data_IF_444609619738
#
_entry.id   IF_444609619738
#
_cell.length_a   1.000
_cell.length_b   1.000
_cell.length_c   1.000
_cell.angle_alpha   90.00
_cell.angle_beta   90.00
_cell.angle_gamma   90.00
#
_symmetry.space_group_name_H-M   'P 1'
#
loop_
_entity.id
_entity.type
_entity.pdbx_description
1 polymer ?
#
# COMPACT_ATOMS: atom_id res chain seq x y z
N UNK A 1 -11.06 34.97 -18.57
CA UNK A 1 -10.73 34.13 -18.75
C UNK A 1 -9.94 33.03 -17.77
N UNK A 2 -9.39 33.55 -16.62
CA UNK A 2 -8.95 32.64 -15.97
C UNK A 2 -10.00 31.70 -14.77
N UNK A 3 -10.94 32.70 -14.52
CA UNK A 3 -11.73 32.26 -13.95
C UNK A 3 -12.65 31.42 -14.58
N UNK A 4 -13.17 31.28 -15.57
CA UNK A 4 -14.01 30.78 -16.07
C UNK A 4 -13.18 29.11 -16.87
N UNK A 5 -11.97 29.18 -16.67
CA UNK A 5 -11.10 27.84 -16.69
C UNK A 5 -11.34 27.03 -15.65
N UNK A 6 -11.02 27.88 -14.44
CA UNK A 6 -11.06 27.68 -13.07
C UNK A 6 -12.29 26.67 -12.90
N UNK A 7 -12.89 27.50 -13.27
CA UNK A 7 -14.52 26.78 -13.04
C UNK A 7 -15.30 25.85 -13.69
N UNK A 8 -14.64 26.01 -14.99
CA UNK A 8 -14.83 24.29 -15.95
C UNK A 8 -13.97 23.32 -15.23
N UNK A 9 -12.44 23.39 -14.58
CA UNK A 9 -11.94 22.77 -14.27
C UNK A 9 -12.09 22.26 -13.62
N UNK A 10 -13.18 22.69 -12.22
CA UNK A 10 -13.38 22.48 -10.81
C UNK A 10 -14.97 21.22 -10.84
N UNK A 11 -15.78 21.82 -11.72
CA UNK A 11 -16.78 21.13 -12.54
C UNK A 11 -16.63 19.67 -13.19
N UNK A 12 -15.13 19.41 -13.88
CA UNK A 12 -14.88 18.50 -14.37
C UNK A 12 -14.43 17.50 -13.22
N UNK A 13 -13.46 17.95 -12.64
CA UNK A 13 -13.08 17.00 -11.57
C UNK A 13 -13.88 16.77 -10.54
N UNK A 14 -15.15 17.54 -10.25
CA UNK A 14 -15.91 17.67 -9.40
C UNK A 14 -16.83 15.90 -10.07
N UNK A 15 -16.76 16.13 -11.51
CA UNK A 15 -17.86 14.70 -12.16
C UNK A 15 -17.59 13.14 -11.92
N UNK A 16 -18.22 12.39 -11.22
CA UNK A 16 -17.84 11.07 -11.16
C UNK A 16 -17.36 10.59 -11.96
N UNK A 17 -17.07 10.49 -13.61
CA UNK A 17 -16.75 9.75 -14.53
C UNK A 17 -15.37 10.44 -14.25
N UNK A 18 -14.75 11.60 -13.97
CA UNK A 18 -13.53 12.24 -13.66
C UNK A 18 -12.83 11.30 -12.83
N UNK A 19 -13.56 11.48 -11.56
CA UNK A 19 -12.87 10.42 -10.73
C UNK A 19 -12.40 9.34 -10.62
N UNK A 20 -13.33 8.27 -11.49
CA UNK A 20 -13.32 6.93 -12.37
C UNK A 20 -12.28 6.71 -12.78
N UNK A 21 -12.28 8.25 -14.22
CA UNK A 21 -11.01 7.64 -14.69
C UNK A 21 -9.46 7.74 -14.19
N UNK A 22 -9.29 8.79 -13.11
CA UNK A 22 -8.50 9.34 -12.55
C UNK A 22 -7.81 7.95 -11.91
N UNK A 23 -9.01 7.32 -11.26
CA UNK A 23 -8.71 6.06 -10.42
C UNK A 23 -7.78 4.98 -11.02
N UNK A 24 -8.66 5.19 -12.08
CA UNK A 24 -8.28 3.64 -13.31
C UNK A 24 -6.87 3.97 -13.80
N UNK A 25 -6.46 5.38 -14.18
CA UNK A 25 -5.21 6.17 -14.42
C UNK A 25 -4.25 5.65 -13.41
N UNK A 26 -4.29 5.99 -12.03
CA UNK A 26 -3.72 5.49 -11.01
C UNK A 26 -3.25 4.02 -10.78
N UNK A 27 -4.24 3.40 -10.74
CA UNK A 27 -4.56 2.12 -11.15
C UNK A 27 -3.56 1.29 -12.02
N UNK A 28 -3.46 1.56 -13.14
CA UNK A 28 -2.54 0.89 -14.18
C UNK A 28 -1.32 1.75 -13.70
N UNK A 29 -0.80 3.25 -13.20
CA UNK A 29 -0.06 3.22 -13.26
C UNK A 29 0.75 2.61 -11.77
N UNK A 30 0.29 2.54 -11.10
CA UNK A 30 0.95 1.31 -9.87
C UNK A 30 1.36 0.02 -10.05
N UNK A 31 -0.42 -0.46 -11.00
CA UNK A 31 0.22 -1.87 -12.05
C UNK A 31 1.47 -2.10 -12.89
N UNK A 32 1.82 -1.24 -13.57
CA UNK A 32 3.15 -1.09 -14.51
C UNK A 32 4.44 -0.40 -13.39
N UNK A 33 4.63 -0.07 -12.40
CA UNK A 33 5.54 -0.36 -12.11
C UNK A 33 5.99 -1.13 -11.15
N UNK A 34 4.93 -2.20 -10.48
CA UNK A 34 5.21 -3.21 -9.84
C UNK A 34 5.37 -4.50 -10.67
N UNK A 35 5.17 -3.97 -12.00
CA UNK A 35 5.20 -5.30 -13.19
C UNK A 35 6.19 -5.21 -13.94
N UNK A 36 6.94 -3.87 -14.11
CA UNK A 36 7.98 -3.92 -14.89
C UNK A 36 9.63 -4.23 -14.18
N UNK A 37 9.47 -5.78 -14.86
CA UNK A 37 11.32 -6.26 -14.52
C UNK A 37 12.40 -5.83 -15.36
N UNK A 38 12.50 -5.26 -16.86
CA UNK A 38 13.51 -5.15 -17.37
C UNK A 38 13.64 -3.70 -17.99
N UNK A 39 14.62 -2.96 -18.11
CA UNK A 39 14.78 -1.93 -18.44
C UNK A 39 15.20 -0.53 -17.13
N UNK A 40 15.81 0.86 -17.81
CA UNK A 40 15.57 1.72 -16.92
C UNK A 40 14.21 1.97 -16.56
N UNK A 41 14.16 2.15 -15.30
CA UNK A 41 12.90 2.32 -14.58
C UNK A 41 12.43 3.96 -14.57
N UNK A 42 11.78 4.01 -15.68
CA UNK A 42 10.57 5.35 -16.28
C UNK A 42 9.60 5.19 -15.74
N UNK A 43 9.41 6.14 -15.06
CA UNK A 43 8.11 6.93 -13.98
C UNK A 43 7.45 7.06 -15.11
N UNK A 44 6.34 6.60 -15.74
CA UNK A 44 5.41 7.33 -16.81
C UNK A 44 4.11 6.85 -16.09
N UNK A 45 2.64 7.94 -15.81
CA UNK A 45 2.03 8.08 -15.38
C UNK A 45 1.07 7.82 -17.06
N UNK A 46 0.20 6.43 -16.75
CA UNK A 46 -0.40 6.88 -18.24
C UNK A 46 -2.19 7.42 -17.58
N UNK A 47 -2.36 8.16 -18.58
CA UNK A 47 -3.18 9.17 -18.46
C UNK A 47 -4.37 8.72 -19.36
N UNK A 48 -3.93 7.75 -20.28
CA UNK A 48 -5.15 7.49 -20.80
C UNK A 48 -6.69 7.04 -21.09
N UNK A 49 -7.03 6.92 -19.30
CA UNK A 49 -8.28 6.82 -18.71
C UNK A 49 -8.84 7.84 -18.74
N UNK A 50 -8.14 8.88 -18.32
CA UNK A 50 -8.82 10.92 -18.15
C UNK A 50 -8.59 11.17 -19.49
N UNK A 51 -7.81 10.95 -20.47
CA UNK A 51 -7.66 11.34 -21.60
C UNK A 51 -8.84 11.15 -22.68
N UNK A 52 -9.44 9.99 -22.46
CA UNK A 52 -10.45 9.23 -22.95
C UNK A 52 -11.76 9.51 -22.80
N UNK A 53 -12.12 9.82 -21.38
CA UNK A 53 -12.75 10.60 -20.90
C UNK A 53 -13.29 12.03 -21.17
N UNK A 54 -12.32 13.09 -21.37
CA UNK A 54 -11.72 14.34 -21.55
C UNK A 54 -12.44 14.32 -23.20
N UNK A 55 -12.02 13.26 -23.99
CA UNK A 55 -12.17 13.15 -25.25
C UNK A 55 -13.79 12.90 -25.28
N UNK A 56 -14.13 11.76 -24.87
CA UNK A 56 -15.93 11.61 -25.07
C UNK A 56 -16.65 12.60 -24.86
N UNK A 57 -16.20 13.09 -23.45
CA UNK A 57 -17.17 14.79 -23.02
C UNK A 57 -16.98 15.64 -24.02
N UNK A 58 -16.38 15.88 -24.97
CA UNK A 58 -15.84 17.10 -25.89
C UNK A 58 -16.51 16.74 -27.44
N UNK A 59 -16.22 15.33 -27.83
CA UNK A 59 -16.94 14.53 -29.13
C UNK A 59 -18.52 13.75 -29.09
N UNK A 60 -18.81 13.86 -27.83
CA UNK A 60 -20.06 13.58 -27.29
C UNK A 60 -21.08 14.48 -28.16
N UNK A 61 -20.69 15.66 -28.06
CA UNK A 61 -20.73 17.17 -28.87
C UNK A 61 -20.73 17.01 -30.03
N UNK A 62 -20.16 16.09 -30.98
CA UNK A 62 -19.89 16.69 -32.36
C UNK A 62 -19.73 15.46 -33.04
N UNK A 63 -19.90 15.53 -34.52
CA UNK A 63 -20.27 14.53 -35.29
C UNK A 63 -18.98 13.97 -36.02
N UNK A 64 -17.78 13.62 -35.06
CA UNK A 64 -16.47 13.60 -35.20
C UNK A 64 -16.30 11.86 -34.14
N UNK A 65 -15.84 11.08 -34.55
CA UNK A 65 -15.31 10.21 -33.54
C UNK A 65 -13.70 10.11 -33.74
N UNK A 66 -13.31 10.72 -32.43
CA UNK A 66 -11.89 10.50 -32.18
C UNK A 66 -11.52 9.48 -31.14
N UNK A 67 -10.97 8.32 -32.06
CA UNK A 67 -10.48 7.41 -30.83
C UNK A 67 -9.39 7.85 -30.22
N UNK A 68 -9.59 7.73 -28.99
CA UNK A 68 -8.46 7.82 -27.56
C UNK A 68 -7.03 6.70 -27.51
N UNK A 69 -5.87 7.58 -27.46
CA UNK A 69 -4.71 6.00 -27.20
C UNK A 69 -4.96 5.87 -25.92
N UNK A 70 -4.54 3.80 -26.89
CA UNK A 70 -4.85 3.19 -25.65
C UNK A 70 -3.77 3.33 -24.31
N UNK A 71 -2.55 4.06 -24.53
CA UNK A 71 -1.90 4.98 -23.71
C UNK A 71 -1.72 6.31 -23.67
N UNK A 72 -0.81 6.81 -22.68
CA UNK A 72 -0.64 8.09 -22.96
C UNK A 72 0.46 8.42 -21.87
N UNK A 73 1.23 7.65 -21.86
CA UNK A 73 2.70 7.88 -20.86
C UNK A 73 3.39 8.82 -20.91
N UNK A 74 2.87 9.99 -19.99
CA UNK A 74 3.92 11.16 -19.27
C UNK A 74 4.81 10.67 -18.44
N UNK A 75 6.26 10.92 -19.16
CA UNK A 75 7.67 10.47 -18.09
C UNK A 75 7.80 11.72 -17.72
N UNK A 76 7.64 11.76 -16.36
CA UNK A 76 7.87 12.34 -15.34
C UNK A 76 9.20 12.86 -15.17
N UNK A 77 10.03 11.70 -14.54
CA UNK A 77 11.55 11.18 -13.88
C UNK A 77 12.20 10.27 -14.59
N UNK A 78 13.49 10.14 -14.39
CA UNK A 78 14.00 9.01 -14.26
C UNK A 78 14.22 8.64 -12.99
N UNK A 79 13.59 7.67 -12.71
CA UNK A 79 13.86 7.18 -11.15
C UNK A 79 15.59 6.99 -11.16
N UNK A 80 16.52 7.70 -11.09
CA UNK A 80 17.91 7.73 -10.66
C UNK A 80 18.49 6.40 -9.28
N UNK A 81 17.66 6.70 -8.12
CA UNK A 81 17.53 5.84 -6.85
C UNK A 81 16.99 4.46 -6.86
N UNK A 82 16.64 3.44 -7.51
CA UNK A 82 16.37 1.92 -7.91
C UNK A 82 16.05 1.75 -6.92
N UNK A 83 17.02 1.76 -5.52
CA UNK A 83 16.99 1.06 -4.79
C UNK A 83 15.70 0.91 -3.21
N UNK A 84 14.64 2.23 -3.39
CA UNK A 84 13.57 1.94 -3.00
C UNK A 84 12.38 1.32 -3.80
N UNK A 85 12.14 1.58 -4.85
CA UNK A 85 11.31 0.72 -5.43
C UNK A 85 11.66 -0.69 -5.96
N UNK A 86 12.98 -1.41 -6.04
CA UNK A 86 13.36 -2.79 -5.87
C UNK A 86 13.28 -3.26 -4.69
N UNK A 87 13.11 -2.50 -3.44
CA UNK A 87 12.59 -3.02 -2.13
C UNK A 87 10.89 -2.70 -2.00
N UNK A 88 10.69 -2.04 -2.74
CA UNK A 88 8.72 -1.86 -2.90
C UNK A 88 8.50 -3.48 -3.74
N UNK A 89 9.09 -3.67 -4.74
CA UNK A 89 8.88 -4.70 -5.81
C UNK A 89 9.54 -6.03 -4.94
N UNK A 90 10.24 -6.34 -4.12
CA UNK A 90 10.56 -7.39 -3.66
C UNK A 90 9.69 -7.40 -2.14
N UNK A 91 8.81 -6.38 -1.89
CA UNK A 91 8.38 -6.53 -0.73
C UNK A 91 7.23 -7.68 -0.30
N UNK A 92 6.09 -7.72 -1.74
CA UNK A 92 5.29 -9.06 -1.88
C UNK A 92 5.92 -10.32 -1.65
N UNK A 93 6.88 -10.60 -2.22
CA UNK A 93 7.45 -11.56 -2.16
C UNK A 93 8.20 -12.01 -0.60
N UNK A 94 8.92 -10.98 -0.72
CA UNK A 94 9.75 -11.30 1.19
C UNK A 94 8.46 -11.54 2.28
N UNK A 95 7.42 -10.88 1.81
CA UNK A 95 6.37 -10.95 2.63
C UNK A 95 5.32 -12.10 2.71
N UNK A 96 5.47 -12.60 1.72
CA UNK A 96 4.54 -14.24 1.95
C UNK A 96 5.83 -15.16 1.66
N UNK A 97 6.94 -14.94 1.52
CA UNK A 97 8.26 -16.01 2.30
C UNK A 97 8.44 -15.89 3.91
N UNK A 98 8.47 -14.51 4.17
CA UNK A 98 8.59 -14.24 5.87
C UNK A 98 7.10 -14.94 6.37
N UNK A 99 6.14 -14.69 5.78
CA UNK A 99 4.73 -15.31 6.41
C UNK A 99 4.61 -16.85 6.55
N UNK A 100 5.65 -17.49 5.57
CA UNK A 100 5.38 -19.31 5.60
C UNK A 100 6.75 -19.81 6.00
N UNK A 101 7.65 -18.59 6.59
CA UNK A 101 8.56 -19.36 7.52
C UNK A 101 7.84 -19.12 8.79
N UNK A 102 6.91 -18.02 8.99
CA UNK A 102 6.77 -17.76 10.12
C UNK A 102 5.74 -19.16 10.94
N UNK A 103 4.72 -19.04 9.67
CA UNK A 103 3.64 -20.31 10.19
C UNK A 103 4.43 -21.26 10.47
N UNK A 104 5.43 -21.95 9.39
CA UNK A 104 6.11 -23.28 9.68
C UNK A 104 6.77 -23.21 10.60
N UNK A 105 7.54 -22.25 11.48
CA UNK A 105 8.00 -21.98 13.02
C UNK A 105 7.29 -22.14 13.93
N UNK A 106 6.31 -21.51 13.91
CA UNK A 106 4.86 -21.37 14.33
C UNK A 106 4.60 -23.30 14.92
N UNK A 107 3.98 -23.38 14.37
CA UNK A 107 3.67 -25.20 13.98
C UNK A 107 4.72 -26.09 14.53
N UNK A 108 6.24 -25.71 13.99
CA UNK A 108 7.45 -26.67 14.74
C UNK A 108 7.51 -26.44 16.08
N UNK A 109 7.23 -25.29 16.40
CA UNK A 109 7.30 -24.43 18.18
C UNK A 109 6.17 -25.36 18.52
N UNK A 110 4.89 -25.42 18.20
CA UNK A 110 3.87 -26.04 18.97
C UNK A 110 3.96 -27.41 18.99
N UNK A 111 4.81 -28.33 17.71
CA UNK A 111 4.72 -29.97 17.89
C UNK A 111 5.87 -30.26 18.49
N UNK A 112 7.05 -29.27 18.64
CA UNK A 112 7.75 -30.02 19.72
C UNK A 112 7.73 -29.47 21.16
N UNK A 113 6.63 -28.91 21.40
CA UNK A 113 6.27 -28.31 22.62
C UNK A 113 5.54 -29.48 23.60
N UNK A 114 6.68 -29.98 24.67
CA UNK A 114 6.38 -30.92 25.59
C UNK A 114 4.91 -30.82 26.14
N UNK A 115 4.20 -29.32 26.08
CA UNK A 115 2.93 -28.51 26.43
C UNK A 115 2.47 -27.87 25.48
N UNK A 116 1.85 -28.66 24.70
CA UNK A 116 1.57 -27.65 23.38
C UNK A 116 -0.01 -26.46 23.81
N UNK A 117 0.00 -26.48 24.59
CA UNK A 117 -1.23 -25.29 25.37
C UNK A 117 -0.04 -24.06 25.43
N UNK A 118 0.91 -24.39 26.51
CA UNK A 118 1.92 -23.52 26.63
C UNK A 118 2.67 -23.10 25.62
N UNK A 119 2.83 -23.73 24.56
CA UNK A 119 3.51 -23.43 23.11
C UNK A 119 2.48 -21.99 22.30
N UNK A 120 1.19 -22.96 22.42
CA UNK A 120 0.30 -21.91 21.50
C UNK A 120 0.28 -19.89 22.47
N UNK A 121 0.48 -20.38 23.83
CA UNK A 121 0.37 -19.30 24.35
C UNK A 121 1.21 -18.15 24.47
N UNK A 122 2.87 -19.29 24.16
CA UNK A 122 4.06 -18.71 23.68
C UNK A 122 3.78 -17.85 22.15
N UNK A 123 3.13 -18.24 21.18
CA UNK A 123 3.20 -17.79 20.11
C UNK A 123 1.96 -16.37 19.90
N UNK A 124 1.26 -16.09 21.17
CA UNK A 124 0.38 -15.21 21.01
C UNK A 124 1.61 -13.95 21.88
N UNK A 125 2.32 -14.13 22.81
CA UNK A 125 3.46 -13.56 23.27
C UNK A 125 4.04 -13.56 22.04
N UNK A 126 4.37 -13.94 21.03
CA UNK A 126 4.96 -13.45 20.19
C UNK A 126 4.41 -12.79 19.00
N UNK A 127 3.40 -13.07 18.42
CA UNK A 127 2.74 -11.68 18.45
C UNK A 127 2.34 -10.25 18.77
N UNK A 128 2.54 -10.34 20.34
CA UNK A 128 2.11 -9.03 20.85
C UNK A 128 3.55 -8.25 20.91
N UNK A 129 4.68 -8.87 20.92
CA UNK A 129 5.25 -8.17 20.93
C UNK A 129 5.95 -7.94 19.75
N UNK A 130 5.99 -8.69 18.23
CA UNK A 130 6.03 -7.96 17.15
C UNK A 130 5.34 -6.82 17.25
N UNK A 131 3.92 -6.68 17.01
CA UNK A 131 3.18 -5.68 16.96
C UNK A 131 3.88 -4.56 18.04
N UNK A 132 3.94 -4.61 18.94
CA UNK A 132 4.57 -3.65 20.07
C UNK A 132 6.29 -3.75 19.41
N UNK A 133 7.09 -4.36 18.84
CA UNK A 133 8.08 -3.82 18.33
C UNK A 133 7.91 -2.46 17.01
N UNK A 134 7.38 -3.40 16.24
CA UNK A 134 6.73 -2.72 14.79
C UNK A 134 5.91 -1.66 14.80
N UNK A 135 5.35 -1.42 15.81
CA UNK A 135 4.60 -0.25 15.76
C UNK A 135 5.62 1.45 15.50
N UNK A 136 6.42 1.77 16.57
CA UNK A 136 7.19 2.87 16.67
C UNK A 136 8.45 2.53 15.69
N UNK A 137 8.64 1.78 15.19
CA UNK A 137 9.70 1.39 14.01
C UNK A 137 9.04 2.07 12.72
N UNK A 138 7.72 1.93 12.40
CA UNK A 138 6.50 2.20 11.69
C UNK A 138 6.20 3.89 11.33
N UNK A 139 6.42 4.42 12.80
CA UNK A 139 6.59 5.97 12.63
C UNK A 139 8.00 6.54 12.50
N UNK A 140 9.10 5.68 13.12
CA UNK A 140 10.24 6.44 12.32
C UNK A 140 10.88 6.25 10.99
N UNK A 141 9.83 5.27 10.51
CA UNK A 141 10.16 5.49 8.66
C UNK A 141 9.27 6.03 8.08
N UNK A 142 7.96 6.40 8.68
CA UNK A 142 6.99 7.61 8.06
C UNK A 142 7.95 8.98 8.18
N UNK A 143 8.43 9.41 9.60
CA UNK A 143 9.30 10.41 9.68
C UNK A 143 10.65 10.87 8.63
N UNK A 144 11.03 9.84 8.42
CA UNK A 144 12.53 9.08 7.31
C UNK A 144 11.81 9.94 6.13
N UNK A 145 10.66 9.19 5.88
CA UNK A 145 10.49 9.13 4.30
C UNK A 145 9.63 10.79 4.38
N UNK A 146 9.14 11.59 5.18
CA UNK A 146 9.01 13.12 4.94
C UNK A 146 10.40 13.96 5.19
N UNK A 147 10.94 13.93 5.84
CA UNK A 147 12.50 14.65 5.87
C UNK A 147 13.57 14.55 4.59
N UNK A 148 12.68 13.87 3.41
CA UNK A 148 13.26 13.35 2.42
C UNK A 148 13.11 14.64 1.38
N UNK A 149 14.09 15.21 0.69
CA UNK A 149 13.56 16.28 0.21
C UNK A 149 12.79 16.04 -1.37
N UNK A 150 11.39 16.96 -1.39
CA UNK A 150 10.51 16.68 -2.28
C UNK A 150 10.95 17.79 -3.44
N UNK A 151 11.08 17.48 -4.97
CA UNK A 151 11.37 17.90 -6.06
C UNK A 151 9.63 18.34 -6.20
N UNK A 152 8.91 19.25 -6.04
CA UNK A 152 7.45 19.74 -6.75
C UNK A 152 7.12 21.07 -5.62
N UNK A 153 7.67 21.42 -4.78
CA UNK A 153 6.57 22.68 -4.12
C UNK A 153 5.78 22.51 -2.62
N UNK A 154 5.30 23.10 -2.51
CA UNK A 154 3.84 22.77 -1.64
C UNK A 154 2.83 21.77 -1.43
N UNK A 155 2.94 22.16 -2.83
CA UNK A 155 1.10 20.69 -3.45
C UNK A 155 1.73 19.32 -3.28
N UNK A 156 3.14 19.12 -3.98
CA UNK A 156 3.98 17.96 -4.10
C UNK A 156 3.92 17.45 -2.18
N UNK A 157 4.55 18.28 -1.54
CA UNK A 157 4.94 17.85 -0.21
C UNK A 157 3.45 17.49 0.08
N UNK A 158 2.52 18.48 0.56
CA UNK A 158 1.03 17.95 0.84
C UNK A 158 0.67 16.61 0.65
N UNK A 159 0.79 16.33 -0.87
CA UNK A 159 0.38 14.86 -1.50
C UNK A 159 1.78 13.92 -0.50
N UNK A 160 2.44 14.04 -0.97
CA UNK A 160 3.30 13.16 0.10
C UNK A 160 2.92 12.82 1.46
N UNK A 161 2.63 14.01 2.38
CA UNK A 161 2.26 13.97 3.68
C UNK A 161 1.05 13.38 3.68
N UNK A 162 -0.12 12.96 3.34
CA UNK A 162 -0.93 12.31 3.05
C UNK A 162 -1.10 10.72 2.72
N UNK A 163 -0.53 10.78 1.79
CA UNK A 163 -0.01 9.32 1.50
C UNK A 163 0.76 8.83 2.59
N UNK A 164 1.91 9.43 2.77
CA UNK A 164 2.56 8.62 4.49
C UNK A 164 1.52 8.42 4.93
N UNK A 165 0.71 9.58 5.62
CA UNK A 165 -0.22 9.42 6.89
C UNK A 165 -1.18 8.14 6.47
N UNK A 166 -1.86 7.76 5.15
CA UNK A 166 -2.84 6.51 4.72
C UNK A 166 -1.64 5.25 4.48
N UNK A 167 -0.47 5.17 4.02
CA UNK A 167 0.60 4.03 4.35
C UNK A 167 0.61 3.27 6.04
N UNK A 168 0.29 4.73 6.58
CA UNK A 168 0.96 4.40 8.28
C UNK A 168 -0.31 4.15 8.86
N UNK A 169 -1.45 4.49 8.57
CA UNK A 169 -2.86 4.11 9.13
C UNK A 169 -2.99 2.96 8.80
N UNK A 170 -2.92 2.68 7.58
CA UNK A 170 -3.31 1.33 7.26
C UNK A 170 -1.91 -0.46 7.79
N UNK A 171 -1.20 0.11 7.87
CA UNK A 171 0.28 -0.52 8.19
C UNK A 171 -0.35 -0.55 10.02
N UNK A 172 -1.01 0.66 10.73
CA UNK A 172 -1.24 0.49 12.10
C UNK A 172 -2.70 -0.43 12.48
N UNK A 173 -2.96 -0.29 11.09
CA UNK A 173 -4.75 -0.98 11.15
C UNK A 173 -4.05 -2.82 11.28
N UNK A 174 -3.13 -3.06 10.52
CA UNK A 174 -2.65 -4.29 10.54
C UNK A 174 -2.22 -4.59 11.86
N UNK A 175 -1.33 -4.07 12.15
CA UNK A 175 -0.23 -4.26 13.46
C UNK A 175 -1.50 -4.38 14.68
N UNK A 176 -2.39 -3.53 14.86
CA UNK A 176 -3.63 -3.96 16.01
C UNK A 176 -4.32 -5.02 15.55
N UNK A 177 -4.89 -5.88 14.24
CA UNK A 177 -5.81 -6.69 13.82
C UNK A 177 -4.73 -7.80 14.59
N UNK A 178 -2.92 -7.72 14.20
CA UNK A 178 -2.07 -8.91 14.88
C UNK A 178 -1.66 -8.79 16.44
N UNK A 179 -1.99 -7.48 17.09
CA UNK A 179 -1.77 -7.43 18.14
C UNK A 179 -3.23 -8.33 18.84
N UNK A 180 -4.69 -7.62 18.36
CA UNK A 180 -5.64 -8.90 19.02
C UNK A 180 -5.89 -10.01 19.03
N UNK A 181 -4.87 -10.77 17.83
CA UNK A 181 -5.08 -12.00 17.51
C UNK A 181 -3.98 -12.60 18.22
N UNK A 182 -2.90 -12.32 18.64
CA UNK A 182 -1.89 -12.11 19.66
C UNK A 182 -2.38 -12.60 20.84
N UNK A 183 -3.29 -11.59 21.62
CA UNK A 183 -4.18 -11.72 22.66
C UNK A 183 -4.85 -12.82 22.91
N UNK A 184 -5.68 -13.53 21.90
CA UNK A 184 -7.15 -14.28 21.59
C UNK A 184 -6.00 -15.68 21.41
N UNK A 185 -5.01 -15.34 20.93
CA UNK A 185 -3.68 -16.51 20.99
C UNK A 185 -3.51 -16.77 22.37
N UNK A 186 -3.35 -15.84 23.03
CA UNK A 186 -2.87 -15.89 24.56
C UNK A 186 -3.52 -16.94 25.52
N UNK A 187 -4.57 -16.11 25.48
CA UNK A 187 -5.53 -16.88 25.79
C UNK A 187 -6.41 -17.53 26.22
N UNK A 188 -6.35 -18.13 24.83
CA UNK A 188 -6.41 -19.74 24.61
C UNK A 188 -5.68 -20.59 25.20
N UNK A 189 -4.38 -20.11 24.48
CA UNK A 189 -3.26 -20.96 25.01
C UNK A 189 -3.05 -21.00 26.43
N UNK A 190 -2.95 -20.32 27.44
CA UNK A 190 -2.74 -19.89 29.02
C UNK A 190 -4.33 -20.84 29.58
N UNK A 191 -5.65 -20.85 29.25
CA UNK A 191 -6.79 -21.16 29.60
C UNK A 191 -6.40 -23.15 29.32
N UNK A 192 -6.25 -23.00 28.27
CA UNK A 192 -5.64 -24.77 27.70
C UNK A 192 -4.37 -24.71 28.80
N UNK A 193 -3.91 -24.47 28.88
CA UNK A 193 -2.44 -25.08 30.02
C UNK A 193 -2.95 -24.35 31.94
N UNK A 194 -3.71 -24.31 31.78
CA UNK A 194 -4.28 -24.17 33.38
C UNK A 194 -5.07 -25.49 33.62
N UNK A 195 -6.35 -25.35 32.74
CA UNK A 195 -7.10 -26.74 32.13
C UNK A 195 -6.72 -28.28 32.37
N UNK A 196 -5.40 -28.06 31.49
CA UNK A 196 -4.68 -29.11 31.62
C UNK A 196 -3.45 -29.81 32.66
N UNK A 197 -3.46 -28.82 33.67
CA UNK A 197 -2.36 -29.03 34.98
C UNK A 197 -3.38 -29.37 35.85
N UNK A 198 -4.96 -29.69 35.72
CA UNK A 198 -5.93 -29.63 36.68
C UNK A 198 -6.34 -31.66 36.31
N UNK A 199 -5.88 -32.38 35.39
CA UNK A 199 -6.55 -33.69 34.89
C UNK A 199 -4.84 -34.52 35.35
#
# INVERSE_FOLDING_TARGET
MRTAVRGAAERVAGDPGWQEAWDESVARTHRSLFQQTDGPGYFSIDAAPVADYVLDKITGSLPVEITAPQTVPVVLETVEDDTALEAARQAPTVAVGGALVAVLAALASVALARRRAVGVAGLGVGLLLSAAVLWPVLGAVADAALDQPTTGGPVARTVADQLVALAQDSAQGWLTVTAVAGGVVLVVGAAGAVLGRRR
#
